data_IF_835281884382
#
_entry.id   IF_835281884382
#
_cell.length_a   1.000
_cell.length_b   1.000
_cell.length_c   1.000
_cell.angle_alpha   90.00
_cell.angle_beta   90.00
_cell.angle_gamma   90.00
#
_symmetry.space_group_name_H-M   'P 1'
#
loop_
_entity.id
_entity.type
_entity.pdbx_description
1 polymer ?
#
# COMPACT_ATOMS: atom_id res chain seq x y z
N UNK A 1 -6.00 15.82 12.55
CA UNK A 1 -6.53 14.31 11.51
C UNK A 1 -6.95 13.41 12.60
N UNK A 2 -7.92 12.45 11.65
CA UNK A 2 -9.07 11.69 12.49
C UNK A 2 -8.15 10.29 13.27
N UNK A 3 -8.57 9.65 14.37
CA UNK A 3 -7.51 8.59 15.00
C UNK A 3 -7.35 7.42 13.73
N UNK A 4 -8.55 7.47 13.43
CA UNK A 4 -8.85 5.96 12.14
C UNK A 4 -7.66 6.24 11.38
N UNK A 5 -7.05 7.88 10.57
CA UNK A 5 -6.56 8.12 9.37
C UNK A 5 -5.03 7.49 10.02
N UNK A 6 -4.75 8.13 11.51
CA UNK A 6 -3.52 7.66 11.79
C UNK A 6 -3.18 6.51 12.03
N UNK A 7 -4.22 5.27 12.50
CA UNK A 7 -4.53 4.04 12.64
C UNK A 7 -3.68 3.57 11.10
N UNK A 8 -4.42 4.14 10.05
CA UNK A 8 -4.40 3.52 8.41
C UNK A 8 -2.60 3.82 8.03
N UNK A 9 -2.26 5.32 8.62
CA UNK A 9 -1.14 5.12 8.31
C UNK A 9 0.07 4.26 8.78
N UNK A 10 -0.17 3.90 10.17
CA UNK A 10 0.77 3.27 11.04
C UNK A 10 0.71 1.96 10.44
N UNK A 11 -0.30 1.56 10.08
CA UNK A 11 -0.50 0.34 9.30
C UNK A 11 0.34 0.27 7.98
N UNK A 12 0.30 1.25 6.81
CA UNK A 12 1.09 1.44 5.98
C UNK A 12 2.71 1.65 6.03
N UNK A 13 2.76 2.68 6.97
CA UNK A 13 4.37 2.22 7.77
C UNK A 13 5.10 0.76 8.04
N UNK A 14 4.06 0.15 8.68
CA UNK A 14 4.39 -1.35 9.63
C UNK A 14 4.89 -1.98 8.04
N UNK A 15 3.34 -2.24 7.33
CA UNK A 15 3.42 -3.20 6.29
C UNK A 15 4.36 -2.91 5.22
N UNK A 16 4.45 -1.50 4.47
CA UNK A 16 4.79 -1.03 3.06
C UNK A 16 6.43 -1.03 3.75
N UNK A 17 6.99 -0.81 5.12
CA UNK A 17 7.95 0.00 5.19
C UNK A 17 9.30 -0.86 6.00
N UNK A 18 8.30 -1.37 7.87
CA UNK A 18 9.10 -1.87 8.35
C UNK A 18 9.17 -3.43 7.93
N UNK A 19 8.19 -3.95 7.28
CA UNK A 19 8.32 -6.11 6.82
C UNK A 19 9.10 -5.78 6.11
N UNK A 20 9.56 -5.22 5.46
CA UNK A 20 10.29 -5.37 3.86
C UNK A 20 12.23 -5.02 5.02
N UNK A 21 12.11 -4.16 5.64
CA UNK A 21 13.29 -4.03 6.54
C UNK A 21 13.90 -5.87 7.27
N UNK A 22 12.74 -6.33 7.60
CA UNK A 22 12.42 -7.36 8.63
C UNK A 22 13.13 -8.59 7.93
N UNK A 23 12.26 -8.58 6.33
CA UNK A 23 12.65 -9.68 5.87
C UNK A 23 14.16 -9.60 5.27
N UNK A 24 15.22 -8.34 5.18
CA UNK A 24 16.65 -8.77 4.83
C UNK A 24 16.86 -9.27 6.22
N UNK A 25 16.83 -8.94 7.55
CA UNK A 25 16.95 -9.94 8.54
C UNK A 25 17.25 -11.46 8.67
N UNK A 26 16.47 -11.99 7.49
CA UNK A 26 16.27 -13.70 7.44
C UNK A 26 17.20 -14.06 6.76
N UNK A 27 18.49 -13.33 6.67
CA UNK A 27 19.93 -13.89 5.69
C UNK A 27 19.69 -13.90 4.57
N UNK A 28 21.09 -14.58 4.05
CA UNK A 28 21.20 -14.76 2.32
C UNK A 28 20.60 -16.07 2.07
N UNK A 29 20.04 -16.36 1.11
CA UNK A 29 19.38 -17.37 0.82
C UNK A 29 17.95 -17.49 -0.09
N UNK A 30 17.32 -18.28 -0.94
CA UNK A 30 16.29 -18.73 -1.81
C UNK A 30 14.99 -18.40 -1.08
N UNK A 31 15.09 -18.33 0.12
CA UNK A 31 13.99 -17.98 1.48
C UNK A 31 13.90 -16.64 1.58
N UNK A 32 14.46 -15.70 1.58
CA UNK A 32 14.59 -14.13 1.53
C UNK A 32 14.05 -13.73 0.46
N UNK A 33 14.76 -14.33 -0.86
CA UNK A 33 14.66 -13.92 -2.28
C UNK A 33 12.74 -14.21 -2.10
N UNK A 34 12.03 -15.04 -2.12
CA UNK A 34 10.78 -15.78 -1.89
C UNK A 34 10.16 -14.82 -0.95
N UNK A 35 10.47 -14.75 0.42
CA UNK A 35 9.96 -13.10 1.15
C UNK A 35 9.43 -12.13 0.95
N UNK A 36 10.64 -11.72 0.30
CA UNK A 36 10.33 -10.52 -0.81
C UNK A 36 9.59 -10.51 -1.38
N UNK A 37 9.51 -11.22 -2.61
CA UNK A 37 8.47 -11.24 -3.82
C UNK A 37 7.13 -11.14 -3.01
N UNK A 38 6.94 -12.39 -2.09
CA UNK A 38 5.99 -12.55 -1.39
C UNK A 38 5.20 -10.61 -0.65
N UNK A 39 6.43 -10.23 0.04
CA UNK A 39 5.59 -9.22 0.46
C UNK A 39 5.48 -8.01 -0.45
N UNK A 40 6.28 -8.03 -1.82
CA UNK A 40 6.29 -6.73 -2.74
C UNK A 40 4.56 -7.23 -3.41
N UNK A 41 4.81 -8.45 -3.78
CA UNK A 41 3.46 -8.46 -4.74
C UNK A 41 2.51 -8.94 -4.53
N UNK A 42 2.10 -9.26 -3.18
CA UNK A 42 1.17 -9.82 -2.46
C UNK A 42 0.43 -8.55 -1.36
N UNK A 43 1.38 -8.54 -0.53
CA UNK A 43 1.29 -7.85 0.96
C UNK A 43 0.66 -6.19 0.64
N UNK A 44 1.75 -5.72 -0.20
CA UNK A 44 1.76 -4.34 -0.58
C UNK A 44 0.78 -4.21 -1.25
N UNK A 45 0.38 -4.29 -2.41
CA UNK A 45 -1.11 -4.14 -3.16
C UNK A 45 -2.36 -4.57 -2.56
N UNK A 46 -2.35 -5.17 -1.12
CA UNK A 46 -3.04 -5.99 -0.67
C UNK A 46 -3.66 -4.90 0.34
N UNK A 47 -2.62 -4.29 1.08
CA UNK A 47 -2.11 -3.30 2.04
C UNK A 47 -2.68 -1.70 1.43
N UNK A 48 -2.13 -1.76 0.45
CA UNK A 48 -2.56 -0.60 -0.65
C UNK A 48 -4.29 -0.40 -1.22
N UNK A 49 -4.99 -1.80 -1.23
CA UNK A 49 -6.02 -1.82 -1.95
C UNK A 49 -7.30 -1.64 -0.87
N UNK A 50 -6.88 -1.76 0.91
CA UNK A 50 -7.64 -2.19 1.73
C UNK A 50 -7.42 -0.66 1.96
N UNK A 51 -6.37 0.42 2.29
CA UNK A 51 -6.12 1.89 2.50
C UNK A 51 -7.08 2.36 1.50
N UNK A 52 -7.02 1.89 0.23
CA UNK A 52 -7.76 2.69 -0.84
C UNK A 52 -9.42 2.62 -0.52
N UNK A 53 -9.87 1.50 0.23
CA UNK A 53 -11.08 1.14 0.04
C UNK A 53 -11.61 2.64 1.53
N UNK A 54 -10.69 2.54 2.17
CA UNK A 54 -11.37 3.43 3.29
C UNK A 54 -10.78 4.40 2.92
N UNK A 55 -10.38 4.87 1.83
CA UNK A 55 -9.88 6.70 1.34
C UNK A 55 -11.15 6.82 0.88
N UNK A 56 -11.95 5.55 -0.16
CA UNK A 56 -12.76 5.56 -0.59
C UNK A 56 -14.32 6.28 -0.01
N UNK A 57 -14.65 5.79 1.21
CA UNK A 57 -15.45 6.04 2.02
C UNK A 57 -15.62 7.42 2.58
N UNK A 58 -14.47 8.12 2.89
CA UNK A 58 -14.34 9.78 2.90
C UNK A 58 -13.07 10.40 1.87
N UNK A 59 -13.64 10.47 0.51
CA UNK A 59 -12.31 11.01 -0.38
C UNK A 59 -11.49 12.06 -0.09
N UNK A 60 -12.36 13.03 0.42
CA UNK A 60 -12.73 14.67 0.68
C UNK A 60 -11.35 14.74 1.50
N UNK A 61 -11.46 13.63 2.59
CA UNK A 61 -10.17 13.93 3.78
C UNK A 61 -9.30 13.25 3.75
N UNK A 62 -9.19 11.99 2.67
CA UNK A 62 -8.42 10.78 2.64
C UNK A 62 -7.94 10.15 1.62
N UNK A 63 -7.72 10.79 0.55
CA UNK A 63 -7.21 10.41 -1.09
C UNK A 63 -5.87 10.45 -1.02
N UNK A 64 -5.51 11.58 -0.21
CA UNK A 64 -3.80 10.99 -0.10
C UNK A 64 -3.28 10.13 0.29
N UNK A 65 -4.13 9.21 1.34
CA UNK A 65 -3.79 7.74 1.55
C UNK A 65 -3.22 6.98 0.57
N UNK A 66 -3.97 7.05 -0.35
CA UNK A 66 -3.35 6.29 -1.84
C UNK A 66 -1.85 6.57 -2.16
N UNK A 67 -1.56 7.86 -2.13
CA UNK A 67 -0.33 8.15 -2.21
C UNK A 67 0.64 7.54 -1.40
N UNK A 68 0.32 7.53 -0.02
CA UNK A 68 1.37 7.60 0.74
C UNK A 68 2.00 6.00 0.59
N UNK A 69 1.12 4.87 0.05
CA UNK A 69 1.65 3.43 0.25
C UNK A 69 2.49 3.20 -0.75
N UNK A 70 2.51 3.95 -1.78
CA UNK A 70 3.76 3.16 -3.31
C UNK A 70 4.69 4.59 -2.92
N UNK A 71 4.60 5.94 -2.14
CA UNK A 71 5.72 6.30 -1.49
C UNK A 71 6.67 5.41 -0.66
N UNK A 72 5.98 5.36 0.21
CA UNK A 72 6.45 4.49 1.62
C UNK A 72 7.11 3.31 0.95
N UNK A 73 6.53 2.37 0.30
CA UNK A 73 7.06 1.31 -0.43
C UNK A 73 8.50 1.59 -1.26
N UNK A 74 8.42 2.52 -2.38
CA UNK A 74 9.65 3.27 -2.86
C UNK A 74 10.63 3.99 -1.70
N UNK A 75 10.62 4.21 -0.76
CA UNK A 75 11.15 4.23 0.16
C UNK A 75 11.62 3.27 0.70
N UNK A 76 10.79 2.77 1.40
CA UNK A 76 11.58 1.08 1.81
C UNK A 76 12.34 0.30 0.89
N UNK A 77 12.06 0.58 -0.80
CA UNK A 77 13.02 -0.43 -1.43
C UNK A 77 14.27 0.54 -1.51
N UNK A 78 14.56 1.79 -1.39
CA UNK A 78 15.89 2.46 -1.45
C UNK A 78 16.49 2.27 -0.57
N UNK A 79 15.96 1.72 0.60
CA UNK A 79 17.00 1.78 1.59
C UNK A 79 17.38 0.36 1.86
N UNK A 80 16.24 -0.36 1.79
CA UNK A 80 16.68 -2.10 2.28
C UNK A 80 17.15 -2.81 1.08
N UNK A 81 16.98 -1.95 -0.14
CA UNK A 81 17.19 -3.74 -1.61
C UNK A 81 18.00 -2.22 -2.40
N UNK A 82 19.12 -2.81 -3.32
CA UNK A 82 19.77 -2.04 -4.05
C UNK A 82 18.88 -1.41 -5.14
N UNK A 83 18.25 0.15 -5.48
CA UNK A 83 17.40 0.17 -6.38
C UNK A 83 17.11 -0.52 -7.63
N UNK A 84 16.68 -1.28 -8.40
CA UNK A 84 16.37 -1.65 -9.24
C UNK A 84 15.04 -1.17 -9.91
N UNK A 85 15.19 -1.34 -11.11
CA UNK A 85 14.02 -0.11 -12.39
C UNK A 85 12.74 -1.55 -12.44
N UNK A 86 12.79 -2.78 -11.91
CA UNK A 86 11.67 -3.16 -11.48
C UNK A 86 10.73 -3.38 -9.82
N UNK A 87 11.37 -2.40 -9.11
CA UNK A 87 10.88 -1.54 -7.85
C UNK A 87 10.15 -0.41 -8.25
N UNK A 88 10.12 0.10 -9.23
CA UNK A 88 9.33 0.75 -10.10
C UNK A 88 7.81 0.30 -10.59
N UNK A 89 8.19 -0.42 -10.95
CA UNK A 89 6.98 -1.59 -11.13
C UNK A 89 5.89 -1.87 -10.16
N UNK A 90 6.63 -2.23 -8.76
CA UNK A 90 5.47 -2.64 -7.54
C UNK A 90 5.12 -1.42 -7.41
N UNK A 91 5.91 -0.13 -7.13
CA UNK A 91 5.34 1.14 -6.77
C UNK A 91 4.07 1.13 -7.23
N UNK A 92 4.23 1.10 -9.19
CA UNK A 92 3.08 1.44 -9.56
C UNK A 92 1.75 0.57 -9.59
N UNK A 93 1.91 -0.98 -9.07
CA UNK A 93 0.80 -2.14 -9.30
C UNK A 93 0.42 -1.43 -7.92
N UNK A 94 1.13 -0.68 -6.88
CA UNK A 94 0.41 -0.90 -5.37
C UNK A 94 -0.25 0.51 -5.45
N UNK A 95 0.20 1.43 -6.44
CA UNK A 95 -0.86 2.96 -6.68
C UNK A 95 -1.86 2.86 -6.99
N UNK A 96 -1.95 1.40 -8.31
CA UNK A 96 -3.58 0.98 -9.09
C UNK A 96 -3.86 0.28 -8.29
N UNK A 97 -3.51 -0.84 -7.24
CA UNK A 97 -4.66 -1.09 -6.14
C UNK A 97 -5.15 -0.16 -5.24
N UNK A 98 -4.57 0.94 -4.69
CA UNK A 98 -5.18 1.72 -3.65
C UNK A 98 -6.43 2.26 -4.85
N UNK A 99 -5.72 3.33 -5.94
CA UNK A 99 -6.72 3.57 -6.85
C UNK A 99 -8.14 3.05 -7.17
N UNK A 100 -7.86 1.47 -7.69
CA UNK A 100 -8.87 0.85 -7.57
C UNK A 100 -9.61 0.61 -6.13
N UNK A 101 -9.26 0.64 -5.15
CA UNK A 101 -10.21 0.24 -3.94
C UNK A 101 -10.94 2.14 -3.47
N UNK A 102 -10.35 2.67 -3.56
CA UNK A 102 -10.49 4.08 -3.82
C UNK A 102 -11.92 4.18 -4.51
N UNK A 103 -11.58 4.29 -5.68
CA UNK A 103 -12.39 4.37 -6.91
C UNK A 103 -14.11 3.41 -6.76
N UNK A 104 -13.55 2.10 -6.24
CA UNK A 104 -14.69 1.05 -5.71
C UNK A 104 -15.60 1.51 -5.19
N UNK A 105 -15.20 1.93 -4.30
CA UNK A 105 -15.96 2.14 -2.66
C UNK A 105 -16.49 3.71 -2.69
N UNK A 106 -15.55 4.49 -3.73
CA UNK A 106 -16.61 5.49 -4.33
C UNK A 106 -17.81 5.88 -4.94
N UNK A 107 -17.36 5.30 -5.65
CA UNK A 107 -18.51 4.07 -7.07
C UNK A 107 -20.02 4.15 -6.14
N UNK A 108 -19.56 2.76 -4.99
CA UNK A 108 -20.39 1.96 -4.41
C UNK A 108 -21.39 3.31 -3.46
N UNK A 109 -20.51 4.08 -2.59
CA UNK A 109 -21.24 4.94 -2.21
C UNK A 109 -22.16 6.02 -2.69
N UNK A 110 -21.59 6.48 -3.98
CA UNK A 110 -22.65 7.34 -5.40
C UNK A 110 -23.74 6.52 -5.23
N UNK A 111 -23.77 5.40 -5.74
CA UNK A 111 -24.55 4.80 -5.92
C UNK A 111 -25.89 4.74 -5.23
N UNK A 112 -25.05 4.26 -4.28
CA UNK A 112 -26.01 3.86 -2.54
C UNK A 112 -26.72 5.21 -2.47
N UNK A 113 -26.32 6.33 -3.22
CA UNK A 113 -27.00 7.84 -2.64
C UNK A 113 -28.11 8.11 -3.34
N UNK A 114 -27.80 7.26 -4.88
CA UNK A 114 -28.45 7.96 -5.91
C UNK A 114 -29.59 7.31 -5.69
N UNK A 115 -29.89 6.07 -4.73
CA UNK A 115 -30.89 5.33 -4.94
C UNK A 115 -32.12 5.62 -3.69
N UNK A 116 -31.44 6.33 -2.86
CA UNK A 116 -32.06 6.75 -1.54
C UNK A 116 -32.72 8.20 -1.25
#
# INVERSE_FOLDING_TARGET
>A
MKRSTLIALAVQTGVLFALPGMAQLVGRGDVNFILTLLILMALHPLCCLGTGIFAGLDIKARWWLVLTGPVLALCGDLIFYDMEADFLFYAWVNLLSGVLGLGITALIKQLSKRYR
#
